data_IF_831344969142
#
_entry.id   IF_831344969142
#
_cell.length_a   1.000
_cell.length_b   1.000
_cell.length_c   1.000
_cell.angle_alpha   90.00
_cell.angle_beta   90.00
_cell.angle_gamma   90.00
#
_symmetry.space_group_name_H-M   'P 1'
#
loop_
_entity.id
_entity.type
_entity.pdbx_description
1 polymer ?
#
# COMPACT_ATOMS: atom_id res chain seq x y z
N UNK A 1 -20.41 -48.30 -36.77
CA UNK A 1 -19.00 -47.36 -35.74
C UNK A 1 -19.50 -46.12 -35.38
N UNK A 2 -19.84 -45.85 -34.34
CA UNK A 2 -21.02 -44.98 -33.75
C UNK A 2 -18.98 -44.10 -33.03
N UNK A 3 -19.09 -42.99 -33.26
CA UNK A 3 -18.29 -41.74 -33.02
C UNK A 3 -19.16 -41.18 -31.75
N UNK A 4 -18.96 -41.29 -30.53
CA UNK A 4 -19.33 -40.43 -29.29
C UNK A 4 -18.18 -38.85 -29.70
N UNK A 5 -18.36 -38.44 -29.90
CA UNK A 5 -17.95 -36.85 -29.87
C UNK A 5 -18.27 -36.58 -28.08
N UNK A 6 -17.09 -36.72 -27.66
CA UNK A 6 -17.48 -36.16 -26.47
C UNK A 6 -17.20 -34.45 -26.19
N UNK A 7 -18.38 -33.80 -26.05
CA UNK A 7 -18.17 -32.54 -25.90
C UNK A 7 -17.50 -32.27 -24.26
N UNK A 8 -16.51 -32.22 -23.91
CA UNK A 8 -15.96 -31.81 -22.41
C UNK A 8 -16.01 -29.99 -22.81
N UNK A 9 -16.58 -29.75 -22.43
CA UNK A 9 -16.92 -28.22 -22.29
C UNK A 9 -15.91 -27.54 -20.94
N UNK A 10 -15.27 -27.26 -21.50
CA UNK A 10 -14.58 -26.30 -20.55
C UNK A 10 -14.41 -25.65 -20.27
N UNK A 11 -14.93 -25.23 -18.80
CA UNK A 11 -15.46 -24.19 -18.07
C UNK A 11 -14.22 -23.35 -17.56
N UNK A 12 -14.03 -22.40 -18.47
CA UNK A 12 -13.14 -21.13 -18.13
C UNK A 12 -13.42 -21.54 -16.18
N UNK A 13 -12.01 -21.90 -15.61
CA UNK A 13 -12.40 -21.28 -13.95
C UNK A 13 -12.17 -19.73 -14.24
N UNK A 14 -13.02 -19.02 -14.15
CA UNK A 14 -12.98 -18.30 -13.49
C UNK A 14 -12.33 -17.61 -12.13
N UNK A 15 -11.14 -17.11 -11.92
CA UNK A 15 -10.44 -17.11 -11.06
C UNK A 15 -10.94 -16.00 -10.10
N UNK A 16 -11.05 -15.94 -8.99
CA UNK A 16 -11.94 -15.33 -8.25
C UNK A 16 -11.40 -13.77 -8.03
N UNK A 17 -12.16 -12.40 -8.36
CA UNK A 17 -11.56 -11.20 -8.19
C UNK A 17 -11.59 -10.73 -6.69
N UNK A 18 -10.99 -10.22 -6.20
CA UNK A 18 -10.43 -9.50 -4.80
C UNK A 18 -10.59 -8.00 -4.70
N UNK A 19 -11.45 -7.34 -3.76
CA UNK A 19 -11.96 -6.17 -3.96
C UNK A 19 -11.36 -5.65 -3.09
N UNK A 20 -10.38 -4.86 -2.97
CA UNK A 20 -9.49 -4.20 -1.75
C UNK A 20 -9.54 -2.92 -1.71
N UNK A 21 -9.38 -2.42 -0.71
CA UNK A 21 -9.88 -1.08 0.07
C UNK A 21 -8.36 -0.40 0.50
N UNK A 22 -8.32 0.53 -0.62
CA UNK A 22 -6.75 1.27 -0.21
C UNK A 22 -7.13 2.58 0.32
N UNK A 23 -6.31 3.40 2.11
CA UNK A 23 -6.49 4.27 2.28
C UNK A 23 -4.92 5.23 1.99
N UNK A 24 -5.31 5.86 1.48
CA UNK A 24 -3.65 6.47 1.42
C UNK A 24 -4.00 8.18 0.42
N UNK A 25 -3.13 8.69 -0.19
CA UNK A 25 -3.19 9.91 -0.77
C UNK A 25 -2.57 9.08 -2.25
N UNK A 26 -3.55 9.69 -3.12
CA UNK A 26 -3.59 9.59 -4.32
C UNK A 26 -3.41 10.82 -5.35
N UNK A 27 -2.98 10.65 -6.64
CA UNK A 27 -2.51 11.90 -7.56
C UNK A 27 -3.85 11.39 -8.67
N UNK A 28 -4.35 12.40 -8.98
CA UNK A 28 -4.79 13.90 -8.46
C UNK A 28 -5.66 13.86 -7.20
N UNK A 29 -5.12 15.01 -6.03
CA UNK A 29 -6.12 14.76 -5.05
C UNK A 29 -7.31 15.29 -5.43
N UNK A 30 -8.59 15.06 -4.33
CA UNK A 30 -9.85 14.62 -4.75
C UNK A 30 -10.46 16.05 -5.08
N UNK A 31 -10.01 17.34 -4.41
CA UNK A 31 -10.38 18.79 -4.63
C UNK A 31 -9.84 18.91 -6.09
N UNK A 32 -8.33 18.18 -6.88
CA UNK A 32 -8.37 18.59 -8.25
C UNK A 32 -7.26 19.84 -8.07
N UNK A 33 -6.87 20.51 -8.90
CA UNK A 33 -6.34 21.58 -9.06
C UNK A 33 -6.69 22.65 -9.59
N UNK A 34 -6.46 23.49 -8.93
CA UNK A 34 -6.86 24.98 -9.75
C UNK A 34 -6.20 25.67 -10.80
N UNK A 35 -5.19 25.41 -10.96
CA UNK A 35 -4.04 25.20 -12.08
C UNK A 35 -2.58 24.58 -12.06
N UNK A 36 -1.61 25.05 -13.20
CA UNK A 36 -0.25 24.46 -13.59
C UNK A 36 0.60 24.24 -12.41
N UNK A 37 0.21 25.47 -11.87
CA UNK A 37 1.41 25.65 -10.58
C UNK A 37 1.40 25.17 -9.48
N UNK A 38 0.02 25.11 -8.57
CA UNK A 38 -0.42 24.02 -7.64
C UNK A 38 -0.14 23.00 -8.38
N UNK A 39 -0.53 22.25 -9.56
CA UNK A 39 0.03 20.96 -9.77
C UNK A 39 1.29 20.54 -9.66
N UNK A 40 2.51 20.97 -10.41
CA UNK A 40 3.78 21.34 -10.06
C UNK A 40 3.96 21.21 -8.73
N UNK A 41 3.55 22.20 -8.01
CA UNK A 41 4.19 22.43 -6.27
C UNK A 41 3.55 21.02 -5.90
N UNK A 42 2.41 20.68 -6.09
CA UNK A 42 1.91 19.54 -5.34
C UNK A 42 2.85 18.04 -5.86
N UNK A 43 3.20 17.91 -7.08
CA UNK A 43 4.09 16.97 -7.18
C UNK A 43 5.76 17.24 -6.93
N UNK A 44 6.36 18.12 -6.52
CA UNK A 44 7.11 18.31 -5.55
C UNK A 44 6.81 17.97 -4.10
N UNK A 45 5.72 18.26 -3.36
CA UNK A 45 5.12 18.09 -1.76
C UNK A 45 5.38 16.50 -1.94
N UNK A 46 4.66 15.51 -2.68
CA UNK A 46 4.13 14.42 -2.91
C UNK A 46 4.27 13.59 -3.89
N UNK A 47 5.00 13.69 -4.73
CA UNK A 47 5.76 12.78 -5.77
C UNK A 47 6.81 12.37 -5.46
N UNK A 48 6.93 11.10 -6.02
CA UNK A 48 7.72 10.02 -5.21
C UNK A 48 8.71 9.93 -5.78
N UNK A 49 8.74 10.25 -7.32
CA UNK A 49 10.08 9.98 -8.53
C UNK A 49 9.82 11.16 -9.73
N UNK A 50 11.34 11.33 -10.24
CA UNK A 50 11.30 12.08 -11.12
C UNK A 50 12.27 10.50 -12.30
N UNK A 51 11.16 10.01 -13.28
CA UNK A 51 11.36 9.33 -13.89
C UNK A 51 12.18 9.44 -15.22
N UNK A 52 11.96 10.34 -16.01
CA UNK A 52 12.06 11.05 -17.22
C UNK A 52 13.49 12.25 -17.02
N UNK A 53 14.02 12.56 -15.89
CA UNK A 53 15.00 13.24 -15.31
C UNK A 53 14.73 14.64 -15.99
N UNK A 54 13.63 15.26 -16.05
CA UNK A 54 13.12 16.40 -16.18
C UNK A 54 12.76 17.34 -15.33
N UNK A 55 13.87 17.03 -14.36
CA UNK A 55 13.03 17.88 -12.91
C UNK A 55 12.00 18.08 -12.82
N UNK A 56 10.66 17.12 -12.85
CA UNK A 56 9.70 17.70 -12.36
C UNK A 56 9.41 15.85 -12.18
N UNK A 57 8.24 15.87 -10.73
CA UNK A 57 8.00 14.46 -10.30
C UNK A 57 7.04 14.39 -10.77
N UNK A 58 6.85 12.71 -10.87
CA UNK A 58 5.85 12.22 -11.69
C UNK A 58 4.53 12.30 -10.92
N UNK A 59 2.84 12.18 -11.69
CA UNK A 59 1.83 12.17 -10.90
C UNK A 59 1.93 10.79 -10.37
N UNK A 60 2.49 10.62 -9.43
CA UNK A 60 2.34 9.20 -8.70
C UNK A 60 2.56 10.02 -7.02
N UNK A 61 1.08 9.89 -6.32
CA UNK A 61 1.52 9.56 -5.20
C UNK A 61 1.41 8.28 -3.99
N UNK A 62 2.04 8.69 -3.04
CA UNK A 62 2.45 7.16 -2.38
C UNK A 62 1.17 6.10 -2.22
N UNK A 63 0.02 6.70 -2.26
CA UNK A 63 -0.64 5.39 -2.58
C UNK A 63 -1.01 4.71 -3.64
N UNK A 64 -0.58 5.81 -4.89
CA UNK A 64 -0.48 5.84 -6.47
C UNK A 64 0.73 4.01 -6.48
N UNK A 65 1.89 4.37 -5.71
CA UNK A 65 2.98 3.07 -5.55
C UNK A 65 2.19 2.20 -4.88
N UNK A 66 1.67 2.76 -3.62
CA UNK A 66 1.34 1.34 -3.24
C UNK A 66 0.24 0.69 -3.93
N UNK A 67 -0.54 0.67 -4.69
CA UNK A 67 -1.53 -0.03 -5.41
C UNK A 67 -1.07 -0.39 -6.92
N UNK A 68 0.42 0.16 -7.14
CA UNK A 68 1.07 -0.65 -8.05
C UNK A 68 1.92 -1.84 -7.53
N UNK A 69 2.30 -1.81 -6.72
CA UNK A 69 2.77 -3.01 -5.99
C UNK A 69 1.93 -3.78 -5.61
N UNK A 70 0.65 -3.77 -5.11
CA UNK A 70 -0.48 -4.63 -5.14
C UNK A 70 -1.29 -5.03 -6.25
N UNK A 71 -0.68 -4.68 -7.39
CA UNK A 71 -1.44 -4.81 -8.59
C UNK A 71 -1.34 -6.25 -9.49
N UNK A 72 -2.62 -6.47 -9.28
CA UNK A 72 -3.23 -7.77 -9.99
C UNK A 72 -4.21 -7.77 -10.90
N UNK A 73 -4.25 -8.07 -11.98
CA UNK A 73 -5.57 -8.58 -12.85
C UNK A 73 -6.89 -9.77 -12.31
N UNK A 74 -6.48 -9.85 -10.95
CA UNK A 74 -7.81 -10.34 -10.13
C UNK A 74 -8.00 -9.28 -8.77
N UNK A 75 -7.18 -8.50 -9.01
CA UNK A 75 -7.98 -7.11 -7.58
C UNK A 75 -8.38 -5.84 -7.88
N UNK A 76 -9.85 -5.46 -7.75
CA UNK A 76 -10.27 -4.37 -8.44
C UNK A 76 -10.03 -3.49 -6.69
N UNK A 77 -9.19 -2.65 -6.63
CA UNK A 77 -9.22 -1.29 -6.10
C UNK A 77 -10.33 -0.30 -5.81
N UNK A 78 -10.50 -0.44 -4.40
CA UNK A 78 -11.40 0.76 -3.60
C UNK A 78 -10.65 1.61 -3.19
N UNK A 79 -10.35 3.33 -3.94
CA UNK A 79 -9.76 4.23 -3.27
C UNK A 79 -10.58 5.28 -2.13
N UNK A 80 -9.82 4.96 -1.05
CA UNK A 80 -10.35 5.82 0.17
C UNK A 80 -9.37 6.81 0.47
N UNK A 81 -9.45 8.56 -0.50
CA UNK A 81 -8.23 8.88 -0.52
C UNK A 81 -8.48 10.15 1.11
N UNK A 82 -6.91 10.19 1.34
CA UNK A 82 -6.95 11.09 2.69
C UNK A 82 -6.25 12.49 1.71
N UNK A 83 -7.68 13.26 2.11
CA UNK A 83 -7.59 14.73 1.82
C UNK A 83 -6.43 15.88 2.19
N UNK A 84 -6.21 16.82 1.32
CA UNK A 84 -5.33 18.01 1.51
C UNK A 84 -5.42 18.77 2.37
N UNK A 85 -4.55 19.34 2.92
CA UNK A 85 -5.07 20.58 4.08
C UNK A 85 -5.74 19.66 5.50
N UNK A 86 -5.92 18.95 5.23
CA UNK A 86 -6.83 18.06 6.80
C UNK A 86 -5.21 17.04 7.63
N UNK A 87 -6.28 16.86 8.71
CA UNK A 87 -4.78 15.61 9.26
C UNK A 87 -5.42 14.34 9.09
N UNK A 88 -4.05 13.74 8.73
CA UNK A 88 -4.51 12.46 7.87
C UNK A 88 -4.85 11.40 9.01
N UNK A 89 -4.87 11.05 9.97
CA UNK A 89 -5.40 10.73 10.85
C UNK A 89 -6.87 10.68 10.93
N UNK A 90 -7.63 11.36 11.41
CA UNK A 90 -8.62 11.69 10.83
C UNK A 90 -9.53 11.59 9.51
N UNK A 91 -8.33 11.65 8.25
CA UNK A 91 -9.39 10.91 7.30
C UNK A 91 -9.23 9.36 7.61
N UNK A 92 -8.42 9.07 8.08
CA UNK A 92 -8.26 7.30 7.96
C UNK A 92 -9.31 6.91 8.64
N UNK A 93 -9.45 7.50 9.91
CA UNK A 93 -10.70 7.20 10.80
C UNK A 93 -12.28 6.99 9.85
N UNK A 94 -12.10 8.61 9.77
CA UNK A 94 -13.79 8.81 8.57
C UNK A 94 -13.57 7.67 7.81
N UNK A 95 -12.28 7.70 6.81
CA UNK A 95 -12.56 6.18 5.52
C UNK A 95 -12.73 5.18 5.99
N UNK A 96 -12.56 4.88 7.55
CA UNK A 96 -12.85 3.24 8.49
C UNK A 96 -14.29 3.33 8.79
N UNK A 97 -14.57 4.37 8.93
CA UNK A 97 -15.77 4.24 9.44
C UNK A 97 -17.23 4.16 8.00
N UNK A 98 -16.65 5.26 7.25
CA UNK A 98 -17.27 4.53 5.70
C UNK A 98 -17.12 3.43 5.11
N UNK A 99 -16.37 2.60 5.19
CA UNK A 99 -16.18 1.44 4.81
C UNK A 99 -17.09 0.40 5.63
N UNK A 100 -16.83 0.38 7.43
CA UNK A 100 -17.41 -0.21 8.40
C UNK A 100 -19.23 -0.07 7.88
N UNK A 101 -19.54 1.26 7.62
CA UNK A 101 -20.98 2.02 7.10
C UNK A 101 -21.49 1.14 5.67
N UNK A 102 -20.63 0.91 4.59
CA UNK A 102 -20.92 0.72 3.67
C UNK A 102 -20.78 -0.95 3.02
N UNK A 103 -20.14 -1.62 3.90
CA UNK A 103 -19.76 -2.68 4.02
C UNK A 103 -20.70 -4.16 3.51
N UNK A 104 -22.24 -3.68 3.51
CA UNK A 104 -23.10 -4.58 2.93
C UNK A 104 -23.54 -4.09 1.74
N UNK A 105 -23.25 -2.83 1.09
CA UNK A 105 -23.78 -2.43 -0.24
C UNK A 105 -22.58 -2.29 -0.79
N UNK A 106 -20.83 -2.22 -0.29
CA UNK A 106 -19.47 -2.09 -1.02
C UNK A 106 -19.21 -3.46 -0.27
N UNK A 107 -18.87 -4.50 -0.14
CA UNK A 107 -17.84 -5.44 0.18
C UNK A 107 -17.01 -5.71 -0.25
N UNK A 108 -16.01 -5.78 0.85
CA UNK A 108 -14.33 -5.70 0.38
C UNK A 108 -13.58 -6.91 0.90
N UNK A 109 -12.56 -7.50 0.51
CA UNK A 109 -12.13 -8.51 0.67
C UNK A 109 -10.74 -8.07 1.77
N UNK A 110 -10.15 -7.01 1.62
CA UNK A 110 -9.18 -6.87 2.14
C UNK A 110 -9.43 -4.91 2.36
N UNK A 111 -8.51 -4.67 2.93
CA UNK A 111 -7.98 -2.87 3.11
C UNK A 111 -6.59 -3.45 3.57
N UNK A 112 -5.90 -2.04 3.00
CA UNK A 112 -4.84 -1.72 2.62
C UNK A 112 -4.45 -0.59 3.42
N UNK A 113 -3.94 -0.18 4.34
CA UNK A 113 -3.52 0.79 4.97
C UNK A 113 -1.71 1.16 5.69
N UNK A 114 -1.42 1.66 4.24
CA UNK A 114 -0.10 1.97 4.33
C UNK A 114 0.39 3.27 5.19
N UNK A 115 0.00 3.39 6.09
CA UNK A 115 0.03 4.42 6.83
C UNK A 115 0.45 4.12 8.51
N UNK A 116 1.20 4.82 9.47
CA UNK A 116 1.30 4.78 10.57
C UNK A 116 0.86 5.99 11.94
N UNK A 117 0.62 5.30 12.93
CA UNK A 117 0.82 6.34 14.33
C UNK A 117 1.65 5.56 15.59
N UNK A 118 3.25 6.52 14.97
CA UNK A 118 4.11 5.16 15.99
C UNK A 118 4.63 6.63 17.05
N UNK A 119 5.06 5.22 17.68
CA UNK A 119 5.75 5.75 19.11
C UNK A 119 6.84 4.94 19.52
N UNK A 120 7.31 6.06 20.52
CA UNK A 120 8.31 4.80 21.36
C UNK A 120 8.07 3.67 22.14
N UNK A 121 8.53 2.53 21.70
CA UNK A 121 8.63 1.44 22.58
C UNK A 121 8.73 1.42 24.00
N UNK A 122 9.24 2.05 24.48
CA UNK A 122 9.84 2.88 26.00
C UNK A 122 8.03 3.52 26.15
N UNK A 123 7.21 3.96 25.70
CA UNK A 123 5.96 4.70 25.82
C UNK A 123 5.31 2.99 27.08
N UNK A 124 6.04 2.16 26.29
CA UNK A 124 5.29 0.97 27.16
C UNK A 124 5.87 0.20 27.91
N UNK A 125 5.40 -1.29 28.84
CA UNK A 125 6.64 -1.78 29.88
C UNK A 125 7.13 -2.71 28.67
N UNK A 126 8.55 -2.01 28.68
CA UNK A 126 9.33 -3.29 27.69
C UNK A 126 9.91 -4.32 28.63
N UNK A 127 10.28 -5.19 27.73
CA UNK A 127 10.24 -5.45 26.31
C UNK A 127 9.11 -5.70 25.86
N UNK A 128 8.92 -5.22 24.56
CA UNK A 128 7.21 -5.86 23.89
C UNK A 128 7.12 -7.48 24.25
N UNK A 129 6.07 -7.72 24.49
CA UNK A 129 5.35 -8.87 24.53
C UNK A 129 4.03 -9.10 23.94
N UNK A 130 3.40 -9.79 22.97
CA UNK A 130 2.57 -10.09 22.30
C UNK A 130 1.47 -10.43 23.04
N UNK A 131 2.06 -11.35 24.67
CA UNK A 131 1.01 -11.46 25.56
C UNK A 131 0.04 -10.73 26.47
N UNK A 132 1.33 -8.87 26.25
CA UNK A 132 0.39 -7.69 26.62
C UNK A 132 -0.12 -7.12 25.99
N UNK A 133 -0.47 -7.43 24.73
CA UNK A 133 -1.22 -6.48 23.31
C UNK A 133 -2.04 -5.79 24.06
N UNK A 134 -3.23 -6.84 25.32
CA UNK A 134 -4.22 -5.39 25.51
C UNK A 134 -3.82 -4.48 26.69
N UNK A 135 -3.17 -4.90 27.71
CA UNK A 135 -2.30 -3.60 28.52
C UNK A 135 -1.98 -2.41 27.35
N UNK A 136 -1.18 -2.63 26.18
CA UNK A 136 -0.59 -1.42 26.03
C UNK A 136 -1.95 -0.84 24.85
N UNK A 137 -2.70 -1.83 24.38
CA UNK A 137 -4.44 -1.30 23.84
C UNK A 137 -4.44 -0.27 24.79
N UNK A 138 -4.83 -0.57 25.87
CA UNK A 138 -5.54 0.00 27.23
C UNK A 138 -4.34 1.55 27.56
N UNK A 139 -3.21 1.09 27.89
CA UNK A 139 -2.12 2.11 27.41
C UNK A 139 -2.89 3.31 26.11
N UNK A 140 -3.10 3.19 24.61
CA UNK A 140 -3.66 4.02 24.30
C UNK A 140 -4.60 5.00 24.30
N UNK A 141 -5.60 4.26 24.73
CA UNK A 141 -6.87 4.50 25.03
C UNK A 141 -6.98 5.28 26.57
N UNK A 142 -5.79 5.20 27.57
CA UNK A 142 -5.53 5.91 28.38
C UNK A 142 -4.93 7.20 28.34
N UNK A 143 -4.04 6.96 27.09
CA UNK A 143 -3.19 8.34 26.48
C UNK A 143 -4.44 9.76 25.66
N UNK A 144 -5.58 8.51 24.90
CA UNK A 144 -6.71 9.49 24.07
C UNK A 144 -8.04 9.93 25.12
N UNK A 145 -7.60 9.92 26.32
CA UNK A 145 -8.20 10.70 27.44
C UNK A 145 -7.76 11.89 27.88
N UNK A 146 -6.47 12.29 27.27
CA UNK A 146 -6.15 13.49 27.42
C UNK A 146 -5.70 14.68 26.30
N UNK A 147 -5.29 13.27 25.21
CA UNK A 147 -4.78 13.65 24.23
C UNK A 147 -5.82 13.50 22.60
N UNK A 148 -6.62 14.06 21.86
CA UNK A 148 -6.96 14.22 20.94
C UNK A 148 -6.07 13.24 19.42
N UNK A 149 -4.72 13.16 19.47
CA UNK A 149 -4.43 12.25 18.52
C UNK A 149 -4.08 11.18 19.02
N UNK A 150 -3.87 10.85 20.35
CA UNK A 150 -4.23 9.58 21.27
C UNK A 150 -5.51 8.95 20.92
N UNK A 151 -6.63 9.89 21.00
CA UNK A 151 -7.75 9.55 21.34
C UNK A 151 -7.86 8.58 19.42
N UNK A 152 -8.05 9.75 18.52
CA UNK A 152 -7.91 9.16 17.00
C UNK A 152 -7.58 7.62 16.96
N UNK A 153 -6.08 7.52 17.54
CA UNK A 153 -5.18 6.68 17.39
C UNK A 153 -6.09 5.29 17.96
N UNK A 154 -6.36 5.64 18.73
CA UNK A 154 -7.30 4.18 19.68
C UNK A 154 -8.69 3.84 18.96
N UNK A 155 -9.21 5.14 18.35
CA UNK A 155 -10.50 4.81 18.21
C UNK A 155 -10.52 4.24 16.23
N UNK A 156 -9.20 4.24 15.62
CA UNK A 156 -8.87 3.53 14.61
C UNK A 156 -8.48 1.96 14.68
N UNK A 157 -7.86 2.08 16.38
CA UNK A 157 -7.59 0.53 16.64
C UNK A 157 -8.59 -0.22 16.15
N UNK A 158 -9.45 0.31 16.98
CA UNK A 158 -11.03 0.08 17.26
C UNK A 158 -11.98 -0.47 16.36
N UNK A 159 -11.45 0.52 15.16
CA UNK A 159 -12.25 0.36 13.66
C UNK A 159 -11.26 -0.81 12.38
N UNK A 160 -10.18 -0.92 13.04
CA UNK A 160 -9.52 -1.82 12.34
C UNK A 160 -10.35 -3.27 12.61
N UNK A 161 -10.07 -3.64 14.47
CA UNK A 161 -10.64 -4.79 14.65
C UNK A 161 -12.12 -5.27 14.08
N UNK A 162 -12.83 -3.65 14.07
CA UNK A 162 -14.56 -4.26 13.66
C UNK A 162 -14.51 -4.73 12.13
N UNK A 163 -13.65 -4.13 11.30
CA UNK A 163 -13.31 -4.80 10.23
C UNK A 163 -12.65 -6.10 10.14
N UNK A 164 -12.27 -6.47 10.80
CA UNK A 164 -10.83 -7.92 11.02
C UNK A 164 -12.42 -8.38 11.48
N UNK A 165 -13.47 -8.16 12.24
CA UNK A 165 -14.76 -9.21 13.26
C UNK A 165 -15.90 -9.18 11.86
N UNK A 166 -15.30 -8.45 10.46
CA UNK A 166 -16.33 -8.73 9.70
C UNK A 166 -15.45 -9.60 8.13
N UNK A 167 -14.58 -10.74 9.02
CA UNK A 167 -14.06 -11.16 8.22
C UNK A 167 -13.08 -10.42 6.68
N UNK A 168 -12.73 -9.39 7.10
CA UNK A 168 -12.24 -8.48 6.09
C UNK A 168 -10.35 -8.48 6.40
N UNK A 169 -9.74 -9.08 5.39
CA UNK A 169 -8.41 -9.01 5.78
C UNK A 169 -7.94 -7.27 5.57
N UNK A 170 -7.41 -7.17 7.07
CA UNK A 170 -6.72 -6.01 7.48
C UNK A 170 -4.98 -6.07 7.26
N UNK A 171 -4.07 -5.32 6.11
CA UNK A 171 -2.99 -5.14 6.41
C UNK A 171 -2.08 -3.53 6.80
N UNK A 172 -1.24 -3.53 7.66
CA UNK A 172 -1.15 -2.44 7.87
C UNK A 172 0.76 -2.51 8.18
N UNK A 173 1.63 -1.53 8.03
CA UNK A 173 2.91 -1.58 8.32
C UNK A 173 3.19 -1.73 9.84
N UNK A 174 4.47 -2.06 9.86
CA UNK A 174 5.23 -2.23 10.50
C UNK A 174 5.48 -0.60 11.18
N UNK A 175 5.93 0.24 10.56
CA UNK A 175 6.26 1.29 10.50
C UNK A 175 7.49 1.72 10.33
N UNK A 176 8.25 2.54 10.07
CA UNK A 176 9.36 3.23 9.42
C UNK A 176 10.18 3.98 10.23
N UNK A 177 10.22 3.84 12.00
CA UNK A 177 10.68 4.90 12.85
C UNK A 177 11.96 3.82 13.42
N UNK A 178 12.08 2.58 13.12
CA UNK A 178 13.19 1.64 13.43
C UNK A 178 13.09 1.44 14.72
N UNK A 179 14.06 -0.01 15.27
CA UNK A 179 13.66 -0.75 16.17
C UNK A 179 13.39 -0.01 17.48
N UNK A 180 13.52 1.17 17.17
CA UNK A 180 12.81 1.77 18.80
C UNK A 180 11.61 1.88 19.25
N UNK A 181 10.89 2.17 17.78
CA UNK A 181 9.55 2.45 17.39
C UNK A 181 8.17 1.14 17.09
N UNK A 182 7.23 1.09 17.64
CA UNK A 182 6.36 0.69 16.98
C UNK A 182 4.80 1.57 16.69
N UNK A 183 4.54 0.89 15.23
CA UNK A 183 3.55 1.87 14.54
C UNK A 183 2.39 0.71 15.80
N UNK A 184 1.09 2.01 16.41
CA UNK A 184 0.35 1.42 17.28
C UNK A 184 -0.97 0.83 17.01
N UNK A 185 -1.18 1.03 15.09
CA UNK A 185 -2.05 0.11 14.57
C UNK A 185 -1.51 -1.13 14.82
N UNK A 186 -0.65 -1.80 14.89
CA UNK A 186 -0.47 -3.23 15.25
C UNK A 186 -0.59 -3.58 16.59
N UNK A 187 -1.09 -2.90 17.14
CA UNK A 187 -2.21 -3.62 18.08
C UNK A 187 -3.28 -3.86 18.55
N UNK A 188 -3.63 -3.22 17.28
CA UNK A 188 -5.21 -3.79 16.58
C UNK A 188 -5.48 -5.86 16.56
N UNK A 189 -6.27 -6.30 17.57
CA UNK A 189 -6.14 -7.87 17.28
C UNK A 189 -6.86 -8.52 15.62
N UNK A 190 -6.23 -9.39 14.85
CA UNK A 190 -6.61 -9.91 13.74
C UNK A 190 -5.71 -9.04 12.53
N UNK A 191 -5.62 -7.57 12.97
CA UNK A 191 -4.35 -7.18 11.86
C UNK A 191 -3.12 -7.44 11.91
N UNK A 192 -3.01 -7.89 10.18
CA UNK A 192 -1.45 -8.41 9.41
C UNK A 192 -0.82 -6.94 9.77
N UNK A 193 0.69 -6.78 10.34
CA UNK A 193 1.02 -6.05 10.58
C UNK A 193 2.23 -6.31 9.61
N UNK A 194 3.13 -5.87 8.53
CA UNK A 194 4.29 -5.76 7.44
C UNK A 194 5.20 -5.58 8.28
N UNK A 195 6.35 -6.50 8.16
CA UNK A 195 7.69 -5.82 8.48
C UNK A 195 8.50 -5.68 6.80
N UNK A 196 9.66 -6.03 6.91
CA UNK A 196 10.77 -5.98 5.55
C UNK A 196 11.30 -7.33 5.91
N UNK A 197 11.95 -7.22 4.67
CA UNK A 197 12.73 -8.75 4.52
C UNK A 197 13.88 -8.41 4.52
N UNK A 198 14.61 -7.27 3.77
CA UNK A 198 15.98 -6.37 3.34
C UNK A 198 16.15 -6.37 4.85
N UNK A 199 17.25 -6.65 4.95
CA UNK A 199 18.65 -6.53 6.25
C UNK A 199 19.61 -5.05 6.44
N UNK A 200 19.65 -4.70 5.33
CA UNK A 200 19.56 -3.13 5.16
C UNK A 200 18.63 -2.17 5.65
N UNK A 201 17.56 -2.54 5.53
CA UNK A 201 16.09 -2.09 6.45
C UNK A 201 16.35 -2.11 8.05
N UNK A 202 16.59 -2.84 8.54
CA UNK A 202 16.67 -3.60 9.65
C UNK A 202 17.16 -2.36 10.71
N UNK A 203 17.36 -0.99 10.38
CA UNK A 203 17.61 0.26 11.17
C UNK A 203 16.38 1.22 11.02
N UNK A 204 15.71 1.32 10.16
CA UNK A 204 14.90 2.04 9.42
C UNK A 204 13.36 1.11 9.44
N UNK A 205 12.85 -0.01 9.23
CA UNK A 205 11.78 -0.23 9.25
C UNK A 205 11.69 -0.88 10.81
N UNK A 206 10.55 -0.79 11.81
CA UNK A 206 10.35 -1.13 12.95
C UNK A 206 10.67 -3.09 13.06
N UNK A 207 10.96 -3.51 14.14
CA UNK A 207 10.92 -4.89 13.67
C UNK A 207 10.55 -5.52 15.29
N UNK A 208 9.60 -5.04 15.83
CA UNK A 208 9.00 -6.12 17.14
C UNK A 208 8.24 -6.60 16.99
N UNK A 209 7.82 -7.71 18.41
CA UNK A 209 6.70 -9.05 18.40
C UNK A 209 5.76 -8.34 17.61
N UNK A 210 4.86 -7.49 17.71
CA UNK A 210 4.03 -7.35 16.90
C UNK A 210 3.93 -7.28 15.00
N UNK A 211 4.88 -7.47 14.77
CA UNK A 211 5.32 -7.95 13.27
C UNK A 211 5.08 -9.27 12.83
N UNK A 212 3.90 -9.64 12.32
CA UNK A 212 3.47 -10.86 12.20
C UNK A 212 3.70 -11.53 10.60
N UNK A 213 4.20 -10.31 9.32
CA UNK A 213 5.15 -11.38 8.54
C UNK A 213 6.02 -10.38 8.09
N UNK A 214 6.55 -10.42 7.03
CA UNK A 214 7.78 -9.54 6.33
C UNK A 214 7.66 -10.00 4.81
N UNK A 215 7.53 -9.04 4.16
CA UNK A 215 7.76 -8.65 2.63
C UNK A 215 8.52 -7.66 2.19
N UNK A 216 8.84 -8.20 0.99
CA UNK A 216 9.73 -6.98 -0.22
C UNK A 216 9.64 -5.54 0.32
N UNK A 217 10.16 -4.41 0.83
CA UNK A 217 9.83 -3.21 1.09
C UNK A 217 10.88 -2.22 0.59
N UNK A 218 11.65 -2.42 -0.46
CA UNK A 218 13.06 -1.73 -1.35
C UNK A 218 12.64 -2.07 -2.65
N UNK A 219 12.25 -1.29 -3.44
CA UNK A 219 11.46 -1.38 -5.06
C UNK A 219 12.87 -0.55 -5.88
N UNK A 220 13.44 -1.41 -7.14
CA UNK A 220 14.08 -0.56 -8.05
C UNK A 220 13.23 -0.09 -8.88
N UNK A 221 13.01 0.62 -9.64
CA UNK A 221 12.05 1.12 -10.70
C UNK A 221 12.93 1.35 -11.95
N UNK A 222 12.66 0.05 -12.95
CA UNK A 222 13.67 -0.01 -14.00
C UNK A 222 12.81 0.12 -15.49
N UNK A 223 13.47 0.46 -16.45
CA UNK A 223 13.00 0.87 -17.11
C UNK A 223 12.67 -0.39 -18.28
N UNK A 224 11.73 -0.82 -18.75
CA UNK A 224 11.22 -1.77 -19.71
C UNK A 224 10.94 -1.39 -21.22
N UNK A 225 11.70 -2.25 -21.64
CA UNK A 225 12.31 -1.80 -23.21
C UNK A 225 11.24 -3.12 -24.24
N UNK A 226 10.50 -2.96 -25.21
CA UNK A 226 10.31 -3.63 -26.00
C UNK A 226 11.24 -4.70 -27.07
N UNK A 227 10.29 -5.46 -27.54
CA UNK A 227 11.60 -6.40 -28.41
C UNK A 227 12.30 -5.71 -29.70
N UNK A 228 12.16 -4.39 -30.05
CA UNK A 228 12.89 -3.88 -31.22
C UNK A 228 14.37 -3.01 -29.87
N UNK A 229 13.92 -3.13 -28.39
CA UNK A 229 14.62 -2.40 -27.68
C UNK A 229 14.00 -1.01 -27.51
N UNK A 230 12.88 -0.26 -27.66
CA UNK A 230 12.67 0.89 -27.74
C UNK A 230 11.84 0.56 -26.26
N UNK A 231 12.00 2.28 -25.78
CA UNK A 231 11.47 2.36 -23.99
C UNK A 231 9.81 1.90 -24.14
N UNK A 232 9.18 1.58 -23.75
CA UNK A 232 7.57 1.01 -22.62
C UNK A 232 7.16 1.79 -22.27
N UNK A 233 7.81 1.77 -20.67
CA UNK A 233 7.90 2.68 -19.55
C UNK A 233 8.76 1.84 -18.40
N UNK A 234 8.50 1.61 -17.15
CA UNK A 234 8.87 1.29 -16.17
C UNK A 234 8.42 0.12 -15.68
N UNK A 235 9.17 -0.72 -15.11
CA UNK A 235 8.66 -1.76 -14.06
C UNK A 235 9.10 -1.40 -12.30
N UNK A 236 7.94 -1.04 -11.71
CA UNK A 236 8.14 -0.77 -10.21
C UNK A 236 7.69 -1.96 -9.42
N UNK A 237 7.22 -3.33 -9.72
CA UNK A 237 7.27 -4.11 -9.00
C UNK A 237 7.95 -5.29 -8.92
N UNK A 238 9.01 -5.28 -10.05
CA UNK A 238 9.98 -6.49 -10.56
C UNK A 238 9.37 -7.38 -11.11
N UNK A 239 8.13 -7.49 -11.78
CA UNK A 239 8.07 -8.71 -12.56
C UNK A 239 8.32 -8.21 -14.03
N UNK A 240 8.84 -7.56 -14.20
CA UNK A 240 9.48 -7.43 -15.45
C UNK A 240 8.09 -6.63 -16.60
N UNK A 241 7.06 -6.24 -16.38
CA UNK A 241 6.24 -5.98 -16.64
C UNK A 241 5.78 -3.91 -16.34
N UNK A 242 4.90 -3.48 -17.37
CA UNK A 242 4.97 -2.25 -17.76
C UNK A 242 3.95 -1.79 -16.44
N UNK A 243 4.30 -1.11 -15.04
CA UNK A 243 3.93 -0.89 -14.37
C UNK A 243 3.21 0.55 -14.84
N UNK A 244 4.44 1.01 -15.27
CA UNK A 244 4.33 2.76 -15.74
C UNK A 244 4.63 3.16 -17.04
N UNK A 245 3.62 3.39 -17.70
CA UNK A 245 3.83 3.68 -19.72
C UNK A 245 4.67 5.17 -19.51
N UNK A 246 5.25 5.23 -20.74
CA UNK A 246 5.55 6.26 -20.99
C UNK A 246 4.89 7.55 -20.99
N UNK A 247 3.57 7.15 -21.64
CA UNK A 247 2.96 8.23 -21.84
C UNK A 247 2.17 9.18 -20.53
N UNK A 248 2.43 8.77 -19.48
CA UNK A 248 1.94 8.56 -17.97
C UNK A 248 2.94 9.91 -17.17
N UNK A 249 4.50 10.19 -17.80
CA UNK A 249 5.86 10.86 -17.75
C UNK A 249 5.14 12.46 -17.94
N UNK A 250 6.06 13.29 -16.75
CA UNK A 250 5.84 14.26 -17.28
C UNK A 250 6.44 14.85 -18.58
N UNK A 251 7.59 14.23 -18.42
CA UNK A 251 8.32 15.22 -19.78
C UNK A 251 7.84 14.27 -20.63
N UNK A 252 7.12 13.38 -21.02
CA UNK A 252 6.70 12.39 -22.58
C UNK A 252 6.35 13.41 -23.74
N UNK A 253 7.07 13.27 -24.57
CA UNK A 253 6.74 13.57 -26.13
C UNK A 253 7.08 12.60 -27.21
N UNK A 254 6.97 12.44 -27.94
CA UNK A 254 7.08 11.46 -29.11
C UNK A 254 8.15 12.02 -30.00
N UNK A 255 9.16 12.59 -29.34
CA UNK A 255 10.32 13.05 -29.86
C UNK A 255 11.43 12.99 -28.86
N UNK A 256 11.28 12.72 -27.58
CA UNK A 256 12.30 11.51 -26.63
C UNK A 256 11.93 10.67 -27.07
N UNK A 257 13.63 10.11 -27.26
CA UNK A 257 13.44 8.57 -27.49
C UNK A 257 15.09 8.17 -26.67
N UNK A 258 15.17 9.00 -25.37
CA UNK A 258 15.76 8.43 -24.58
C UNK A 258 15.02 8.42 -22.96
N UNK A 259 15.22 7.35 -22.48
CA UNK A 259 14.78 7.56 -21.22
C UNK A 259 16.29 6.74 -20.34
N UNK A 260 15.82 7.31 -18.71
CA UNK A 260 16.88 6.73 -17.68
C UNK A 260 16.66 4.83 -17.79
N UNK A 261 17.49 4.48 -17.63
CA UNK A 261 17.30 3.12 -17.57
C UNK A 261 16.89 2.57 -16.08
N UNK A 262 17.09 3.17 -15.32
CA UNK A 262 17.28 3.14 -13.84
C UNK A 262 16.55 4.55 -13.31
N UNK A 263 15.77 4.26 -12.37
CA UNK A 263 15.07 5.23 -11.27
C UNK A 263 16.61 5.28 -10.50
N UNK A 264 17.99 6.28 -9.88
CA UNK A 264 18.85 6.59 -9.08
C UNK A 264 18.32 6.36 -8.04
N UNK A 265 17.38 6.56 -7.16
CA UNK A 265 16.94 5.68 -5.97
C UNK A 265 15.88 4.66 -5.76
N UNK A 266 15.96 4.05 -4.65
CA UNK A 266 15.26 2.90 -4.52
C UNK A 266 14.07 3.60 -3.75
N UNK A 267 13.03 3.02 -4.19
CA UNK A 267 11.76 2.98 -2.94
C UNK A 267 11.90 2.35 -1.79
N UNK A 268 11.94 2.70 -0.70
CA UNK A 268 12.01 2.07 0.37
C UNK A 268 10.94 2.31 1.81
N UNK A 269 10.56 1.49 2.41
CA UNK A 269 9.55 1.79 3.44
C UNK A 269 8.80 0.77 3.90
N UNK A 270 8.13 0.30 4.97
CA UNK A 270 6.91 -0.60 5.21
C UNK A 270 6.05 -0.58 4.60
N UNK A 271 5.63 0.86 3.97
CA UNK A 271 4.40 0.70 3.64
C UNK A 271 4.67 0.46 2.12
N UNK A 272 5.40 0.09 1.37
CA UNK A 272 6.07 -1.03 0.22
C UNK A 272 5.70 -2.86 0.81
N UNK A 273 5.92 -3.30 1.46
CA UNK A 273 5.92 -4.27 2.10
C UNK A 273 4.44 -4.83 2.45
N UNK A 274 3.54 -4.04 2.91
CA UNK A 274 2.33 -4.17 2.87
C UNK A 274 1.32 -4.43 1.52
N UNK A 275 1.58 -3.83 0.81
CA UNK A 275 0.96 -4.15 -0.69
C UNK A 275 1.46 -5.75 -1.08
N UNK A 276 2.77 -5.91 -0.77
CA UNK A 276 3.50 -7.09 -1.40
C UNK A 276 2.90 -8.34 -0.64
N UNK A 277 2.97 -7.85 0.98
CA UNK A 277 2.19 -9.33 1.33
C UNK A 277 0.87 -9.19 1.46
N UNK A 278 0.19 -8.71 0.82
CA UNK A 278 -1.42 -8.54 0.65
C UNK A 278 -1.89 -9.59 -0.70
N UNK A 279 -0.63 -9.03 -2.02
CA UNK A 279 -0.98 -9.64 -3.49
C UNK A 279 -0.20 -10.63 -2.94
N UNK A 280 0.95 -11.48 -2.18
CA UNK A 280 1.50 -12.35 -2.13
C UNK A 280 0.33 -13.40 -1.22
N UNK A 281 -0.09 -13.04 -0.14
CA UNK A 281 -1.62 -13.65 0.54
C UNK A 281 -2.88 -14.14 -0.73
N UNK A 282 -3.35 -13.04 -1.31
CA UNK A 282 -4.13 -13.54 -1.97
C UNK A 282 -3.98 -14.55 -3.16
N UNK A 283 -3.06 -14.37 -3.61
CA UNK A 283 -1.99 -15.19 -4.73
C UNK A 283 -1.39 -16.84 -4.43
N UNK A 284 -1.10 -16.83 -3.02
CA UNK A 284 -0.38 -17.85 -2.96
C UNK A 284 -0.42 -19.17 -3.32
N UNK A 285 -1.65 -19.68 -4.01
CA UNK A 285 -1.94 -20.93 -4.57
C UNK A 285 -2.19 -20.59 -6.11
N UNK A 286 -1.63 -19.39 -7.00
CA UNK A 286 -1.88 -19.50 -8.00
C UNK A 286 -0.63 -18.89 -8.74
N UNK A 287 -0.57 -19.63 -9.90
CA UNK A 287 0.17 -19.18 -11.43
C UNK A 287 0.36 -17.75 -11.59
N UNK A 288 1.15 -16.81 -10.82
CA UNK A 288 0.97 -15.72 -11.63
C UNK A 288 1.63 -15.56 -13.04
N UNK A 289 0.70 -15.08 -13.97
CA UNK A 289 1.18 -15.31 -14.90
C UNK A 289 2.30 -14.19 -15.51
N UNK A 290 3.01 -14.37 -15.90
CA UNK A 290 4.24 -13.33 -16.78
C UNK A 290 3.48 -12.46 -17.80
N UNK A 291 3.55 -11.14 -17.58
CA UNK A 291 3.08 -10.21 -17.61
C UNK A 291 1.58 -9.84 -18.68
N UNK A 292 0.79 -9.11 -18.49
CA UNK A 292 -0.33 -8.86 -19.10
C UNK A 292 -0.13 -7.62 -20.58
#
# INVERSE_FOLDING_TARGET
MMVILSLFTQAELRLPVYRVAIIDRFFPPAEGFENDEERVLHGWLYGMMDLDDDERREPFYHGDVVRMIASHPQITFIQYPILDGKKPMSEILVNLQNLLARYEKQPVDAVLLSWESSTLISTFKAPLQLERAAEYKDKVREMGQADEVWKTTYQIIIALEALTAQGIQVYTIAGNGGRGMINTFSLADDVVTVGSVEPELKHFVANNPFVDTYARAAYEVIRVDDSEGEPVGYDLNGDQCVDIPLNRLTGYSRKITEYPKKFWRLLTGSSFAAPAALKAALFANLPLRTCH
#
